data_IF_222806734960
#
_entry.id   IF_222806734960
#
_cell.length_a   1.000
_cell.length_b   1.000
_cell.length_c   1.000
_cell.angle_alpha   90.00
_cell.angle_beta   90.00
_cell.angle_gamma   90.00
#
_symmetry.space_group_name_H-M   'P 1'
#
loop_
_entity.id
_entity.type
_entity.pdbx_description
1 polymer ?
#
# COMPACT_ATOMS: atom_id res chain seq x y z
N UNK A 1 -14.50 16.69 -0.72
CA UNK A 1 -13.76 17.40 -2.38
C UNK A 1 -14.19 18.79 -2.67
N UNK A 2 -13.98 19.85 -2.34
CA UNK A 2 -13.96 20.65 -3.13
C UNK A 2 -14.52 21.13 -4.15
N UNK A 3 -15.58 21.40 -4.54
CA UNK A 3 -16.28 21.75 -6.08
C UNK A 3 -16.11 19.74 -6.81
N UNK A 4 -16.36 19.12 -6.33
CA UNK A 4 -16.28 17.92 -6.42
C UNK A 4 -17.66 16.75 -6.43
N UNK A 5 -18.64 17.21 -6.66
CA UNK A 5 -19.89 16.16 -6.41
C UNK A 5 -19.70 15.03 -6.55
N UNK A 6 -18.96 14.42 -7.99
CA UNK A 6 -19.13 12.86 -8.03
C UNK A 6 -18.23 12.22 -7.50
N UNK A 7 -16.75 12.92 -6.77
CA UNK A 7 -16.15 12.37 -5.65
C UNK A 7 -17.38 12.27 -4.15
N UNK A 8 -18.19 13.29 -3.48
CA UNK A 8 -19.09 13.99 -2.72
C UNK A 8 -20.32 12.87 -2.35
N UNK A 9 -20.73 12.66 -3.53
CA UNK A 9 -21.70 11.47 -3.56
C UNK A 9 -21.72 10.36 -3.90
N UNK A 10 -20.24 9.58 -4.40
CA UNK A 10 -19.51 8.55 -5.13
C UNK A 10 -19.94 7.68 -3.50
N UNK A 11 -20.51 6.42 -3.38
CA UNK A 11 -21.30 5.56 -2.54
C UNK A 11 -19.74 4.44 -2.00
N UNK A 12 -18.60 4.35 -3.30
CA UNK A 12 -17.26 4.12 -2.87
C UNK A 12 -16.67 4.80 -2.51
N UNK A 13 -17.24 6.11 -1.91
CA UNK A 13 -15.95 6.77 -0.66
C UNK A 13 -16.63 7.00 0.68
N UNK A 14 -18.32 7.40 0.31
CA UNK A 14 -19.20 7.55 1.70
C UNK A 14 -20.42 6.43 1.66
N UNK A 15 -20.20 6.30 2.60
CA UNK A 15 -21.24 4.62 2.74
C UNK A 15 -22.14 5.36 3.80
N UNK A 16 -23.54 4.62 2.80
CA UNK A 16 -24.82 4.70 4.41
C UNK A 16 -24.44 5.02 5.84
N UNK A 17 -25.24 6.06 6.17
CA UNK A 17 -24.67 7.06 7.58
C UNK A 17 -23.55 7.64 7.22
N UNK A 18 -22.80 7.90 6.53
CA UNK A 18 -22.04 8.89 6.57
C UNK A 18 -20.51 8.86 6.57
N UNK A 19 -20.03 7.18 6.87
CA UNK A 19 -19.06 6.85 7.07
C UNK A 19 -18.06 6.84 5.73
N UNK A 20 -16.71 7.12 5.99
CA UNK A 20 -15.90 7.41 5.25
C UNK A 20 -14.69 6.19 4.96
N UNK A 21 -14.93 5.94 3.61
CA UNK A 21 -13.66 4.75 3.29
C UNK A 21 -12.27 5.37 2.86
N UNK A 22 -11.54 5.16 4.43
CA UNK A 22 -10.03 6.00 3.87
C UNK A 22 -9.63 5.09 3.35
N UNK A 23 -9.88 4.01 2.56
CA UNK A 23 -8.56 3.57 1.89
C UNK A 23 -7.85 2.72 2.34
N UNK A 24 -7.74 1.98 3.99
CA UNK A 24 -7.08 1.90 4.75
C UNK A 24 -7.44 0.21 4.74
N UNK A 25 -6.01 -0.61 4.87
CA UNK A 25 -6.70 -2.09 5.63
C UNK A 25 -6.63 -1.82 7.01
N UNK A 26 -7.65 -2.13 8.20
CA UNK A 26 -7.13 -2.39 9.85
C UNK A 26 -7.70 -3.73 9.66
N UNK A 27 -6.80 -4.33 11.19
CA UNK A 27 -6.70 -5.01 12.09
C UNK A 27 -7.21 -4.98 13.37
N UNK A 28 -8.37 -5.56 13.71
CA UNK A 28 -8.58 -5.67 15.32
C UNK A 28 -8.14 -6.65 16.20
N UNK A 29 -6.87 -6.36 16.98
CA UNK A 29 -6.43 -7.13 18.08
C UNK A 29 -6.79 -7.50 18.83
N UNK A 30 -6.22 -9.03 19.69
CA UNK A 30 -7.27 -9.01 20.60
C UNK A 30 -7.66 -8.36 21.95
N UNK A 31 -7.02 -7.61 22.23
CA UNK A 31 -6.44 -6.17 23.06
C UNK A 31 -7.44 -4.98 22.92
N UNK A 32 -8.15 -5.12 21.79
CA UNK A 32 -9.28 -3.82 20.57
C UNK A 32 -8.83 -2.73 20.18
N UNK A 33 -7.17 -3.30 20.32
CA UNK A 33 -5.95 -1.86 19.24
C UNK A 33 -6.35 -2.39 17.77
N UNK A 34 -6.77 -1.49 17.06
CA UNK A 34 -6.54 -1.25 15.68
C UNK A 34 -4.86 -1.30 14.98
N UNK A 35 -4.77 -1.87 14.48
CA UNK A 35 -3.51 -2.27 13.87
C UNK A 35 -3.60 -1.57 12.00
N UNK A 36 -3.16 -1.05 11.70
CA UNK A 36 -2.72 -0.69 10.20
C UNK A 36 -2.16 -1.44 9.24
N UNK A 37 -2.69 -2.04 8.50
CA UNK A 37 -1.85 -3.22 7.73
C UNK A 37 -1.32 -2.65 6.27
N UNK A 38 -2.59 -1.93 6.00
CA UNK A 38 -1.82 -1.62 4.43
C UNK A 38 -3.04 -1.10 3.41
N UNK A 39 -2.96 -0.82 2.17
CA UNK A 39 -4.11 0.50 1.71
C UNK A 39 -4.68 -0.56 1.08
N UNK A 40 -6.05 -0.40 1.12
CA UNK A 40 -6.87 -1.36 0.06
C UNK A 40 -6.29 -1.29 -1.66
N UNK A 41 -5.78 -0.46 -1.70
CA UNK A 41 -5.62 -0.32 -3.55
C UNK A 41 -4.49 -1.09 -3.74
N UNK A 42 -3.53 -1.41 -2.80
CA UNK A 42 -1.81 -1.94 -2.93
C UNK A 42 -2.39 -3.55 -2.81
N UNK A 43 -3.31 -4.23 -2.12
CA UNK A 43 -3.34 -5.45 -2.20
C UNK A 43 -3.78 -6.29 -3.09
N UNK A 44 -3.66 -5.44 -4.41
CA UNK A 44 -3.75 -6.02 -5.99
C UNK A 44 -2.69 -6.71 -6.50
N UNK A 45 -1.59 -6.79 -6.02
CA UNK A 45 -0.09 -6.69 -7.05
C UNK A 45 0.57 -7.87 -6.54
N UNK A 46 0.09 -9.31 -7.14
CA UNK A 46 0.83 -10.13 -7.23
C UNK A 46 0.22 -11.52 -7.53
N UNK A 47 0.32 -12.39 -8.26
CA UNK A 47 -0.24 -14.02 -8.26
C UNK A 47 0.00 -14.38 -6.63
N UNK A 48 -0.50 -15.08 -6.01
CA UNK A 48 -0.10 -15.41 -4.76
C UNK A 48 -0.14 -14.72 -3.36
N UNK A 49 -0.68 -13.44 -3.34
CA UNK A 49 -0.62 -12.28 -1.90
C UNK A 49 0.64 -12.08 -1.38
N UNK A 50 1.48 -11.48 -2.28
CA UNK A 50 2.81 -11.48 -1.70
C UNK A 50 2.79 -9.75 -1.97
N UNK A 51 2.89 -8.96 -0.50
CA UNK A 51 2.39 -7.36 -0.87
C UNK A 51 4.22 -6.78 -0.94
N UNK A 52 3.82 -5.73 -2.27
CA UNK A 52 4.76 -5.77 -2.84
C UNK A 52 5.76 -4.34 -1.52
N UNK A 53 4.78 -3.49 -1.14
CA UNK A 53 5.04 -2.45 -0.21
C UNK A 53 5.69 -3.35 0.53
N UNK A 54 5.06 -4.29 1.54
CA UNK A 54 6.55 -5.34 2.53
C UNK A 54 7.84 -5.42 2.35
N UNK A 55 7.45 -5.64 1.05
CA UNK A 55 9.38 -6.16 0.28
C UNK A 55 9.81 -4.23 0.34
N UNK A 56 9.26 -3.30 -0.23
CA UNK A 56 10.05 -2.46 -0.36
C UNK A 56 10.59 -1.87 1.00
N UNK A 57 9.99 -1.89 2.43
CA UNK A 57 9.70 -1.56 3.66
C UNK A 57 10.97 -2.83 4.41
N UNK A 58 10.94 -3.29 3.60
CA UNK A 58 12.01 -4.34 4.29
C UNK A 58 13.66 -4.48 3.64
N UNK A 59 13.19 -4.01 2.43
CA UNK A 59 14.98 -3.50 1.64
C UNK A 59 15.07 -2.43 2.02
N UNK A 60 14.14 -1.20 2.03
CA UNK A 60 14.80 0.10 2.74
C UNK A 60 15.70 0.01 4.00
N UNK A 61 15.20 -0.57 4.68
CA UNK A 61 16.18 -0.76 5.73
C UNK A 61 17.46 -1.06 5.84
N UNK A 62 17.70 -1.75 4.29
CA UNK A 62 19.71 -1.73 4.60
C UNK A 62 20.24 -0.63 4.34
N UNK A 63 21.76 -0.95 4.37
CA UNK A 63 22.43 0.45 4.35
C UNK A 63 22.53 1.25 3.11
N UNK A 64 22.56 -0.44 1.73
CA UNK A 64 22.65 -0.16 0.53
C UNK A 64 22.00 0.49 -0.06
N UNK A 65 20.52 1.05 -0.05
CA UNK A 65 19.21 1.02 -0.31
C UNK A 65 18.81 3.05 0.07
N UNK A 66 19.51 3.44 -0.88
CA UNK A 66 18.75 4.63 -0.79
C UNK A 66 17.20 4.94 -1.18
N UNK A 67 16.99 4.45 -2.26
CA UNK A 67 15.33 4.54 -2.30
C UNK A 67 15.23 3.44 -3.34
N UNK A 68 13.76 2.50 -2.73
CA UNK A 68 13.38 1.14 -3.26
C UNK A 68 11.71 1.59 -3.79
N UNK A 69 11.25 1.44 -5.74
CA UNK A 69 10.23 1.51 -6.08
C UNK A 69 9.87 -0.68 -6.96
N UNK A 70 9.20 -1.37 -6.07
CA UNK A 70 8.94 -2.64 -6.94
C UNK A 70 7.67 -2.26 -6.84
N UNK A 71 7.29 -3.49 -8.35
CA UNK A 71 6.25 -3.13 -9.01
C UNK A 71 5.91 -4.99 -9.15
N UNK A 72 5.10 -5.17 -8.87
CA UNK A 72 4.06 -6.67 -9.99
C UNK A 72 2.90 -6.72 -10.62
N UNK A 73 2.57 -7.31 -11.36
CA UNK A 73 1.35 -7.40 -11.82
C UNK A 73 0.62 -8.89 -11.28
N UNK A 74 -0.56 -8.73 -11.76
CA UNK A 74 -1.07 -10.04 -10.85
C UNK A 74 -0.65 -11.06 -11.95
N UNK A 75 -0.26 -11.14 -13.06
CA UNK A 75 0.73 -12.20 -14.00
C UNK A 75 1.48 -12.67 -13.85
N UNK A 76 2.50 -11.62 -13.11
CA UNK A 76 4.06 -11.68 -12.62
C UNK A 76 4.31 -12.98 -11.70
N UNK A 77 4.66 -13.86 -11.77
CA UNK A 77 5.85 -14.51 -11.01
C UNK A 77 6.53 -14.26 -10.12
N UNK A 78 7.11 -13.04 -10.34
CA UNK A 78 7.76 -12.19 -9.08
C UNK A 78 7.57 -10.94 -9.77
N UNK A 79 7.79 -10.08 -8.35
CA UNK A 79 8.12 -8.96 -8.61
C UNK A 79 9.32 -8.15 -9.26
N UNK A 80 9.67 -7.06 -9.88
CA UNK A 80 10.69 -6.28 -10.14
C UNK A 80 10.72 -5.11 -9.84
N UNK A 81 12.00 -4.48 -8.75
CA UNK A 81 12.47 -3.17 -8.37
C UNK A 81 13.37 -2.65 -9.11
N UNK A 82 13.11 -0.96 -8.70
CA UNK A 82 13.97 -0.04 -9.26
C UNK A 82 14.60 0.37 -7.58
N UNK A 83 16.05 0.24 -7.98
CA UNK A 83 16.63 0.60 -6.86
C UNK A 83 17.48 2.44 -6.99
N UNK A 84 17.37 2.97 -6.06
CA UNK A 84 18.42 3.74 -6.12
C UNK A 84 19.52 3.60 -4.96
N UNK A 85 20.95 3.44 -5.54
CA UNK A 85 21.79 2.95 -4.28
C UNK A 85 22.19 4.08 -3.65
N UNK A 86 22.50 3.64 -2.05
CA UNK A 86 23.28 5.13 -1.14
C UNK A 86 24.82 5.24 -2.04
N UNK A 87 24.78 6.66 -2.30
CA UNK A 87 26.26 7.04 -2.99
C UNK A 87 27.19 6.93 -1.86
N UNK A 88 26.94 6.51 -0.67
CA UNK A 88 27.99 6.27 0.01
C UNK A 88 28.98 4.98 -0.14
N UNK A 89 28.45 4.01 -0.92
CA UNK A 89 28.71 2.79 -1.43
C UNK A 89 28.72 2.69 -2.81
N UNK A 90 28.61 4.07 -3.45
CA UNK A 90 29.31 3.74 -4.85
C UNK A 90 30.72 3.89 -5.26
#
# INVERSE_FOLDING_TARGET
>A
YYKRPDLNDDETVFIKYGWFRTGDVGQWNEDGVLSLIDRVKILANLQGGKMVERLEFAYKARSYIGNICAQGTADAKRPVAIVVPHKVHL
#
